data_IF_962429300791
#
_entry.id   IF_962429300791
#
_cell.length_a   1.000
_cell.length_b   1.000
_cell.length_c   1.000
_cell.angle_alpha   90.00
_cell.angle_beta   90.00
_cell.angle_gamma   90.00
#
_symmetry.space_group_name_H-M   'P 1'
#
loop_
_entity.id
_entity.type
_entity.pdbx_description
1 polymer ?
#
# COMPACT_ATOMS: atom_id res chain seq x y z
N UNK A 1 -14.86 12.78 14.78
CA UNK A 1 -13.56 11.78 15.15
C UNK A 1 -12.64 11.96 13.72
N UNK A 2 -11.59 12.66 13.82
CA UNK A 2 -10.47 12.50 12.54
C UNK A 2 -10.49 11.01 12.27
N UNK A 3 -9.96 11.01 10.67
CA UNK A 3 -9.92 9.86 10.45
C UNK A 3 -7.80 9.41 11.10
N UNK A 4 -7.24 10.27 11.54
CA UNK A 4 -5.82 9.99 11.94
C UNK A 4 -6.03 8.87 12.71
N UNK A 5 -6.59 8.63 13.81
CA UNK A 5 -6.90 7.06 14.17
C UNK A 5 -6.97 6.03 13.67
N UNK A 6 -7.24 5.61 12.40
CA UNK A 6 -7.45 4.52 12.52
C UNK A 6 -6.46 3.38 11.84
N UNK A 7 -5.91 4.31 11.09
CA UNK A 7 -4.43 3.49 10.46
C UNK A 7 -3.94 3.17 11.72
N UNK A 8 -3.74 4.06 12.68
CA UNK A 8 -2.82 3.76 14.13
C UNK A 8 -3.56 2.70 14.84
N UNK A 9 -4.50 3.08 14.78
CA UNK A 9 -5.08 1.37 15.87
C UNK A 9 -4.85 0.39 15.22
N UNK A 10 -5.05 0.26 13.42
CA UNK A 10 -4.45 -1.06 12.63
C UNK A 10 -3.13 -1.68 12.97
N UNK A 11 -2.27 -0.61 12.79
CA UNK A 11 -0.85 -1.15 12.75
C UNK A 11 -0.45 -1.53 14.45
N UNK A 12 -1.13 -0.64 15.77
CA UNK A 12 -0.78 -1.16 17.31
C UNK A 12 -1.47 -3.07 16.73
N UNK A 13 -3.04 -3.39 16.70
CA UNK A 13 -3.21 -4.31 16.80
C UNK A 13 -2.43 -5.38 15.48
N UNK A 14 -2.21 -4.88 14.81
CA UNK A 14 -1.79 -5.95 13.87
C UNK A 14 -0.37 -6.23 14.22
N UNK A 15 0.74 -5.45 14.61
CA UNK A 15 1.87 -5.45 15.45
C UNK A 15 2.16 -6.06 16.46
N UNK A 16 1.27 -6.13 17.42
CA UNK A 16 1.01 -6.53 18.52
C UNK A 16 0.72 -8.05 18.55
N UNK A 17 0.09 -8.52 17.61
CA UNK A 17 -0.51 -9.80 17.29
C UNK A 17 0.99 -10.41 16.75
N UNK A 18 1.67 -9.68 15.75
CA UNK A 18 3.12 -10.30 15.41
C UNK A 18 3.31 -10.79 16.26
N UNK A 19 4.05 -9.60 17.05
CA UNK A 19 4.94 -9.86 18.33
C UNK A 19 4.32 -11.25 19.26
N UNK A 20 3.25 -11.21 19.73
CA UNK A 20 2.94 -12.14 20.08
C UNK A 20 3.22 -13.54 19.75
N UNK A 21 2.73 -13.72 18.44
CA UNK A 21 3.16 -14.91 17.49
C UNK A 21 4.29 -15.07 17.49
N UNK A 22 5.31 -14.35 17.33
CA UNK A 22 6.76 -14.47 17.70
C UNK A 22 7.70 -14.57 18.21
N UNK A 23 8.49 -15.26 18.78
CA UNK A 23 9.57 -15.08 19.54
C UNK A 23 10.16 -14.67 20.02
N UNK A 24 10.48 -13.29 21.01
CA UNK A 24 10.83 -11.94 20.99
C UNK A 24 12.50 -12.12 20.64
N UNK A 25 13.62 -13.41 21.00
CA UNK A 25 14.88 -13.72 20.61
C UNK A 25 15.18 -13.56 19.45
N UNK A 26 14.06 -14.04 18.36
CA UNK A 26 13.98 -14.01 16.94
C UNK A 26 13.57 -12.64 16.03
N UNK A 27 13.01 -12.00 16.91
CA UNK A 27 12.63 -10.40 15.70
C UNK A 27 13.55 -10.00 16.15
N UNK A 28 14.32 -9.59 14.39
CA UNK A 28 15.34 -8.68 14.24
C UNK A 28 14.80 -7.42 13.35
N UNK A 29 15.80 -6.10 13.47
CA UNK A 29 15.15 -5.46 12.46
C UNK A 29 13.97 -5.21 12.31
N UNK A 30 12.41 -5.38 13.14
CA UNK A 30 11.11 -5.17 13.14
C UNK A 30 10.86 -4.32 12.18
N UNK A 31 11.65 -2.53 12.87
CA UNK A 31 11.27 -1.29 12.40
C UNK A 31 11.46 -1.62 10.65
N UNK A 32 12.42 -2.09 10.21
CA UNK A 32 13.00 -1.95 9.02
C UNK A 32 11.75 -2.74 8.08
N UNK A 33 11.01 -3.79 8.30
CA UNK A 33 10.68 -4.44 8.32
C UNK A 33 8.77 -4.41 8.39
N UNK A 34 8.37 -3.86 9.17
CA UNK A 34 7.38 -3.06 9.21
C UNK A 34 7.49 -1.83 8.44
N UNK A 35 7.83 -1.17 8.26
CA UNK A 35 8.05 0.04 7.47
C UNK A 35 8.12 -0.21 5.47
N UNK A 36 9.20 -1.23 5.15
CA UNK A 36 8.39 -2.23 4.01
C UNK A 36 7.40 -3.15 3.43
N UNK A 37 6.85 -3.13 4.53
CA UNK A 37 5.70 -3.73 4.35
C UNK A 37 4.38 -2.47 4.70
N UNK A 38 4.66 -1.68 5.12
CA UNK A 38 3.49 -0.27 5.17
C UNK A 38 3.86 0.36 3.97
N UNK A 39 5.17 0.44 3.23
CA UNK A 39 5.83 1.06 1.94
C UNK A 39 5.06 0.48 1.21
N UNK A 40 4.87 -0.89 0.96
CA UNK A 40 4.78 -1.44 -0.31
C UNK A 40 2.57 -1.57 -0.01
N UNK A 41 1.95 -1.68 0.92
CA UNK A 41 0.72 -1.40 1.38
C UNK A 41 0.15 0.01 0.90
N UNK A 42 0.97 0.62 1.06
CA UNK A 42 0.75 2.39 0.63
C UNK A 42 0.59 2.11 -1.42
N UNK A 43 1.73 2.23 -1.70
CA UNK A 43 2.05 1.58 -3.12
C UNK A 43 0.59 1.10 -4.05
N UNK A 44 0.74 -0.24 -3.16
CA UNK A 44 -0.39 -0.88 -3.74
C UNK A 44 -1.30 -0.52 -3.72
N UNK A 45 -2.11 -0.22 -2.48
CA UNK A 45 -3.63 0.52 -2.56
C UNK A 45 -3.80 1.76 -3.61
N UNK A 46 -2.58 2.63 -3.48
CA UNK A 46 -2.56 4.67 -4.25
C UNK A 46 -2.60 3.86 -5.60
N UNK A 47 -1.76 2.90 -6.06
CA UNK A 47 -2.14 2.74 -7.80
C UNK A 47 -3.30 1.84 -8.21
N UNK A 48 -3.71 1.35 -7.57
CA UNK A 48 -4.86 0.61 -7.25
C UNK A 48 -6.12 1.90 -7.85
N UNK A 49 -6.17 2.91 -6.62
CA UNK A 49 -6.77 3.59 -6.27
C UNK A 49 -7.21 4.62 -7.94
N UNK A 50 -5.55 5.18 -8.06
CA UNK A 50 -5.21 5.71 -9.41
C UNK A 50 -5.22 4.60 -10.89
N UNK A 51 -5.94 3.32 -10.48
CA UNK A 51 -6.04 2.36 -12.05
C UNK A 51 -4.76 2.64 -12.41
N UNK A 52 -3.38 2.52 -12.31
CA UNK A 52 -2.27 2.77 -12.52
C UNK A 52 -1.45 3.89 -13.19
N UNK A 53 -2.05 4.85 -13.01
CA UNK A 53 -1.73 6.14 -13.34
C UNK A 53 -0.60 6.82 -12.54
N UNK A 54 0.47 6.28 -12.85
CA UNK A 54 1.75 6.98 -11.77
C UNK A 54 1.58 8.45 -11.28
N UNK A 55 1.14 9.22 -12.75
CA UNK A 55 1.02 10.79 -12.67
C UNK A 55 -0.14 11.18 -11.09
N UNK A 56 -0.95 10.30 -11.27
CA UNK A 56 -2.13 10.72 -9.61
C UNK A 56 -1.48 10.31 -8.33
N UNK A 57 -0.91 9.19 -8.70
CA UNK A 57 0.00 8.51 -7.76
C UNK A 57 1.15 9.21 -6.98
N UNK A 58 1.62 10.44 -7.46
CA UNK A 58 2.70 11.28 -7.42
C UNK A 58 2.12 12.33 -7.07
N UNK A 59 0.87 12.55 -7.23
CA UNK A 59 -0.15 13.46 -7.19
C UNK A 59 -0.81 13.51 -5.47
N UNK A 60 -0.52 12.21 -5.24
CA UNK A 60 -1.38 11.57 -4.11
C UNK A 60 -0.49 11.68 -3.15
N UNK A 61 0.62 10.43 -3.11
CA UNK A 61 1.54 10.58 -2.02
C UNK A 61 2.84 11.77 -2.20
N UNK A 62 2.75 12.95 -2.50
CA UNK A 62 3.54 14.22 -2.73
C UNK A 62 5.16 13.54 -2.95
N UNK A 63 5.20 12.86 -3.84
CA UNK A 63 6.65 12.03 -4.32
C UNK A 63 7.08 11.99 -5.37
N UNK A 64 8.52 12.34 -5.95
CA UNK A 64 9.14 12.68 -7.18
C UNK A 64 8.56 11.68 -8.23
N UNK A 65 8.65 11.51 -9.53
CA UNK A 65 8.32 10.26 -10.52
C UNK A 65 9.03 9.58 -10.57
N UNK A 66 10.33 10.01 -10.23
CA UNK A 66 11.88 8.69 -10.12
C UNK A 66 11.91 7.93 -8.84
N UNK A 67 11.29 9.07 -7.96
CA UNK A 67 11.27 8.16 -6.46
C UNK A 67 10.41 7.15 -6.33
N UNK A 68 8.95 7.68 -6.85
CA UNK A 68 8.11 6.37 -6.74
C UNK A 68 8.35 5.19 -7.88
N UNK A 69 8.95 5.25 -8.99
CA UNK A 69 9.27 4.54 -10.12
C UNK A 69 10.59 3.68 -9.14
N UNK A 70 11.46 4.04 -8.34
CA UNK A 70 12.20 3.42 -7.45
C UNK A 70 11.72 2.48 -6.79
N UNK A 71 10.58 3.07 -5.74
CA UNK A 71 9.98 2.78 -4.90
C UNK A 71 8.91 1.38 -5.37
N UNK A 72 8.60 1.66 -6.61
CA UNK A 72 8.18 0.33 -7.66
C UNK A 72 8.67 -0.67 -7.77
N UNK A 73 9.86 -0.51 -8.18
CA UNK A 73 10.68 -1.26 -8.85
C UNK A 73 11.07 -2.09 -7.18
N UNK A 74 11.70 -1.67 -6.27
CA UNK A 74 12.18 -2.54 -4.99
C UNK A 74 11.06 -3.32 -4.61
N UNK A 75 9.49 -3.08 -4.93
CA UNK A 75 8.59 -4.17 -4.26
C UNK A 75 8.30 -5.06 -5.39
N UNK A 76 8.58 -4.52 -6.97
CA UNK A 76 8.44 -6.12 -7.81
C UNK A 76 6.51 -4.97 -8.42
N UNK A 77 6.54 -3.91 -7.78
CA UNK A 77 5.50 -3.55 -8.46
C UNK A 77 5.05 -2.93 -10.29
N UNK A 78 6.85 -2.35 -10.26
CA UNK A 78 6.93 -1.81 -12.14
C UNK A 78 6.32 -2.77 -12.86
N UNK A 79 5.11 -2.63 -13.39
CA UNK A 79 4.96 -3.95 -14.66
C UNK A 79 4.61 -3.08 -15.83
N UNK A 80 5.07 -3.02 -16.80
CA UNK A 80 5.26 -2.64 -18.12
C UNK A 80 4.03 -3.75 -18.64
N UNK A 81 3.01 -2.64 -18.88
CA UNK A 81 1.51 -3.23 -20.07
C UNK A 81 0.74 -4.34 -19.31
N UNK A 82 -0.20 -3.52 -18.57
CA UNK A 82 -1.88 -4.18 -18.56
C UNK A 82 -1.10 -5.00 -17.00
N UNK A 83 -1.31 -4.67 -15.70
CA UNK A 83 -2.02 -5.31 -14.45
C UNK A 83 -1.60 -6.85 -14.79
N UNK A 84 -0.27 -7.52 -14.46
CA UNK A 84 0.01 -8.99 -14.85
C UNK A 84 -1.17 -9.45 -13.37
N UNK A 85 -1.65 -10.72 -13.46
CA UNK A 85 -2.68 -11.86 -12.74
C UNK A 85 -2.00 -12.45 -11.83
N UNK A 86 -1.44 -11.67 -10.86
CA UNK A 86 -0.43 -12.48 -9.75
C UNK A 86 0.03 -11.72 -8.44
N UNK A 87 -1.26 -10.42 -8.51
CA UNK A 87 -1.64 -9.75 -6.78
C UNK A 87 -2.69 -10.61 -6.14
N UNK A 88 -2.36 -11.10 -4.73
CA UNK A 88 -3.35 -11.66 -3.50
C UNK A 88 -3.86 -10.80 -3.74
N UNK A 89 -5.12 -10.51 -4.27
CA UNK A 89 -6.40 -9.15 -3.78
C UNK A 89 -7.30 -9.10 -4.90
N UNK A 90 -8.57 -9.82 -4.18
CA UNK A 90 -10.01 -9.36 -5.05
C UNK A 90 -9.70 -8.31 -4.91
N UNK A 91 -10.15 -7.72 -6.06
CA UNK A 91 -10.70 -6.10 -6.65
C UNK A 91 -11.97 -6.27 -5.47
N UNK A 92 -11.87 -5.44 -4.65
CA UNK A 92 -13.62 -5.27 -3.86
C UNK A 92 -14.66 -4.74 -5.32
N UNK A 93 -15.38 -5.70 -5.75
CA UNK A 93 -16.49 -5.33 -6.42
C UNK A 93 -16.68 -4.60 -5.71
N UNK A 94 -17.12 -3.10 -5.10
CA UNK A 94 -17.92 -2.40 -4.75
C UNK A 94 -18.22 -1.40 -5.97
N UNK A 95 -19.59 -1.80 -6.74
CA UNK A 95 -20.25 -1.33 -7.81
C UNK A 95 -21.43 0.32 -7.44
N UNK A 96 -20.50 0.87 -6.65
CA UNK A 96 -21.04 2.24 -5.68
C UNK A 96 -20.19 3.44 -5.75
N UNK A 97 -18.71 3.39 -6.50
CA UNK A 97 -17.86 4.14 -6.93
C UNK A 97 -17.87 4.88 -8.51
N UNK A 98 -18.38 4.34 -9.23
CA UNK A 98 -18.37 4.93 -10.59
C UNK A 98 -19.61 5.66 -11.24
N UNK A 99 -20.22 6.77 -9.54
CA UNK A 99 -20.95 7.21 -10.38
C UNK A 99 -20.86 9.26 -10.32
N UNK A 100 -19.56 9.32 -10.05
CA UNK A 100 -19.14 10.80 -9.79
C UNK A 100 -17.56 10.94 -10.35
N UNK A 101 -17.50 10.93 -11.31
CA UNK A 101 -16.22 11.08 -12.27
C UNK A 101 -16.79 10.85 -13.88
N UNK A 102 -17.43 11.78 -14.32
CA UNK A 102 -17.55 12.04 -15.40
C UNK A 102 -18.74 13.09 -15.43
N UNK A 103 -18.47 14.25 -15.27
CA UNK A 103 -19.31 15.47 -15.77
C UNK A 103 -18.34 16.86 -15.84
#
# INVERSE_FOLDING_TARGET
MSQQNLLRLSVIENVSTFLNATDTDKVKDLYAMVIDEVEQGILEATMEFAKGNQSDVTSILTMSRATLRKKLQKHDLLYHGKYSKKTVLPCPKNDKFDSLACN
#
